data_IF_388768867576
#
_entry.id   IF_388768867576
#
_cell.length_a   1.000
_cell.length_b   1.000
_cell.length_c   1.000
_cell.angle_alpha   90.00
_cell.angle_beta   90.00
_cell.angle_gamma   90.00
#
_symmetry.space_group_name_H-M   'P 1'
#
loop_
_entity.id
_entity.type
_entity.pdbx_description
1 polymer ?
#
# COMPACT_ATOMS: atom_id res chain seq x y z
N UNK A 1 37.27 -59.25 -37.70
CA UNK A 1 36.15 -57.80 -36.83
C UNK A 1 36.92 -57.67 -35.74
N UNK A 2 37.63 -56.35 -35.87
CA UNK A 2 38.31 -55.37 -35.24
C UNK A 2 37.41 -55.13 -33.89
N UNK A 3 37.75 -55.71 -32.60
CA UNK A 3 36.86 -55.59 -31.31
C UNK A 3 37.63 -54.26 -30.96
N UNK A 4 36.42 -53.32 -30.98
CA UNK A 4 36.91 -51.67 -30.05
C UNK A 4 36.96 -51.93 -28.90
N UNK A 5 38.61 -51.59 -28.40
CA UNK A 5 38.82 -51.37 -27.03
C UNK A 5 37.77 -50.45 -26.62
N UNK A 6 36.69 -50.70 -25.68
CA UNK A 6 36.23 -49.56 -24.44
C UNK A 6 37.14 -49.30 -24.28
N UNK A 7 37.48 -48.21 -24.00
CA UNK A 7 38.26 -47.03 -23.37
C UNK A 7 37.41 -46.70 -21.95
N UNK A 8 37.65 -47.62 -20.96
CA UNK A 8 36.97 -46.96 -19.44
C UNK A 8 37.85 -45.78 -18.96
N UNK A 9 37.25 -45.09 -18.15
CA UNK A 9 37.12 -43.56 -17.79
C UNK A 9 37.98 -44.34 -16.27
N UNK A 10 39.23 -43.11 -16.20
CA UNK A 10 39.71 -43.34 -14.91
C UNK A 10 39.04 -42.85 -13.49
N UNK A 11 39.21 -43.22 -12.64
CA UNK A 11 38.81 -43.14 -11.18
C UNK A 11 38.88 -41.56 -10.98
N UNK A 12 40.24 -40.76 -11.61
CA UNK A 12 40.48 -39.49 -11.17
C UNK A 12 39.71 -38.58 -11.84
N UNK A 13 39.60 -39.28 -13.17
CA UNK A 13 38.74 -38.44 -14.32
C UNK A 13 37.18 -38.31 -13.58
N UNK A 14 36.51 -39.36 -13.26
CA UNK A 14 35.45 -39.00 -12.97
C UNK A 14 35.32 -38.32 -11.67
N UNK A 15 35.79 -38.03 -10.55
CA UNK A 15 35.87 -37.21 -9.75
C UNK A 15 35.93 -36.11 -10.03
N UNK A 16 37.42 -35.27 -11.04
CA UNK A 16 37.53 -34.09 -11.11
C UNK A 16 36.17 -33.72 -12.20
N UNK A 17 35.46 -34.63 -13.32
CA UNK A 17 33.84 -34.48 -13.70
C UNK A 17 32.85 -34.17 -12.98
N UNK A 18 32.73 -35.05 -11.64
CA UNK A 18 31.68 -34.22 -10.68
C UNK A 18 32.10 -33.42 -10.06
N UNK A 19 33.38 -33.21 -9.41
CA UNK A 19 33.42 -31.58 -8.69
C UNK A 19 33.55 -30.58 -9.92
N UNK A 20 34.02 -30.70 -11.14
CA UNK A 20 33.73 -29.32 -12.08
C UNK A 20 32.24 -29.47 -12.09
N UNK A 21 31.30 -30.19 -12.41
CA UNK A 21 29.68 -30.31 -12.87
C UNK A 21 29.02 -29.88 -11.52
N UNK A 22 29.60 -30.40 -9.75
CA UNK A 22 28.96 -30.05 -8.90
C UNK A 22 29.00 -28.46 -8.55
N UNK A 23 30.66 -27.83 -8.79
CA UNK A 23 30.74 -26.12 -8.89
C UNK A 23 30.47 -25.24 -9.61
N UNK A 24 29.81 -26.11 -11.09
CA UNK A 24 28.74 -25.26 -11.69
C UNK A 24 27.35 -25.56 -11.53
N UNK A 25 27.00 -26.47 -11.13
CA UNK A 25 25.37 -26.49 -10.44
C UNK A 25 25.06 -25.73 -9.35
N UNK A 26 26.03 -25.37 -7.66
CA UNK A 26 26.67 -24.36 -7.01
C UNK A 26 26.24 -23.12 -7.52
N UNK A 27 26.75 -22.95 -8.79
CA UNK A 27 27.30 -21.61 -8.58
C UNK A 27 26.02 -21.20 -9.76
N UNK A 28 25.23 -21.83 -10.83
CA UNK A 28 24.23 -21.78 -11.24
C UNK A 28 22.61 -21.64 -9.77
N UNK A 29 22.99 -22.57 -8.96
CA UNK A 29 21.45 -22.94 -7.54
C UNK A 29 21.85 -21.29 -6.82
N UNK A 30 22.75 -20.86 -6.38
CA UNK A 30 23.60 -19.53 -5.78
C UNK A 30 23.06 -18.28 -6.74
N UNK A 31 23.27 -18.15 -8.17
CA UNK A 31 22.82 -17.28 -9.15
C UNK A 31 21.11 -16.90 -9.37
N UNK A 32 20.99 -18.23 -9.23
CA UNK A 32 18.95 -18.42 -9.77
C UNK A 32 18.74 -17.49 -8.60
N UNK A 33 18.92 -18.07 -6.84
CA UNK A 33 18.36 -17.36 -5.70
C UNK A 33 18.93 -15.90 -5.66
N UNK A 34 19.84 -15.41 -5.85
CA UNK A 34 20.20 -13.75 -5.73
C UNK A 34 18.75 -13.17 -6.93
N UNK A 35 19.04 -13.72 -8.07
CA UNK A 35 18.17 -13.29 -9.03
C UNK A 35 16.36 -13.46 -8.61
N UNK A 36 15.64 -14.64 -8.34
CA UNK A 36 14.69 -14.66 -7.40
C UNK A 36 14.22 -14.03 -6.70
N UNK A 37 15.11 -13.40 -5.46
CA UNK A 37 14.95 -12.18 -4.16
C UNK A 37 14.97 -11.38 -4.76
N UNK A 38 15.39 -10.49 -5.64
CA UNK A 38 15.65 -9.52 -6.60
C UNK A 38 14.30 -8.68 -7.28
N UNK A 39 13.53 -10.10 -7.93
CA UNK A 39 12.76 -9.97 -8.42
C UNK A 39 11.15 -10.10 -7.62
N UNK A 40 11.49 -10.76 -6.37
CA UNK A 40 10.47 -10.84 -5.53
C UNK A 40 10.29 -9.46 -4.60
N UNK A 41 11.79 -8.80 -4.54
CA UNK A 41 11.52 -7.18 -3.85
C UNK A 41 11.20 -6.58 -5.13
N UNK A 42 11.25 -6.41 -5.90
CA UNK A 42 10.85 -5.33 -7.44
C UNK A 42 8.92 -5.86 -7.08
N UNK A 43 8.91 -7.02 -6.87
CA UNK A 43 7.02 -7.06 -7.34
C UNK A 43 6.69 -6.72 -5.99
N UNK A 44 6.85 -7.02 -4.44
CA UNK A 44 6.71 -6.51 -3.57
C UNK A 44 6.24 -5.05 -3.62
N UNK A 45 8.08 -4.49 -3.98
CA UNK A 45 7.12 -2.88 -3.91
C UNK A 45 6.70 -1.95 -5.00
N UNK A 46 6.94 -2.91 -6.03
CA UNK A 46 5.78 -2.46 -7.22
C UNK A 46 4.39 -2.90 -6.50
N UNK A 47 3.90 -3.73 -6.28
CA UNK A 47 2.57 -4.32 -5.65
C UNK A 47 2.36 -2.87 -4.52
N UNK A 48 2.94 -2.59 -4.08
CA UNK A 48 2.90 -1.76 -2.54
C UNK A 48 2.09 -0.02 -2.99
N UNK A 49 3.18 0.18 -4.33
CA UNK A 49 2.74 1.15 -4.86
C UNK A 49 1.53 1.20 -5.42
N UNK A 50 1.54 0.10 -6.26
CA UNK A 50 0.01 -0.37 -7.37
C UNK A 50 -1.48 -0.01 -6.04
N UNK A 51 -0.94 -1.02 -4.48
CA UNK A 51 -1.80 -0.91 -3.93
C UNK A 51 -2.49 0.69 -3.59
N UNK A 52 -1.07 2.13 -3.03
CA UNK A 52 -1.72 3.06 -2.72
C UNK A 52 -1.76 3.91 -3.74
N UNK A 53 -1.71 4.03 -4.71
CA UNK A 53 -2.47 4.01 -6.21
C UNK A 53 -3.88 4.07 -6.74
N UNK A 54 -4.51 2.93 -6.21
CA UNK A 54 -5.52 2.46 -5.87
C UNK A 54 -6.67 2.92 -5.13
N UNK A 55 -6.50 3.48 -4.17
CA UNK A 55 -6.73 4.16 -3.06
C UNK A 55 -6.66 5.56 -3.38
N UNK A 56 -6.01 6.23 -4.29
CA UNK A 56 -6.47 7.85 -4.85
C UNK A 56 -7.21 7.37 -6.09
N UNK A 57 -7.05 6.02 -7.02
CA UNK A 57 -8.30 5.81 -8.07
C UNK A 57 -9.86 5.64 -7.26
N UNK A 58 -10.01 5.38 -6.48
CA UNK A 58 -11.14 4.95 -5.31
C UNK A 58 -11.60 6.18 -4.82
N UNK A 59 -10.53 7.11 -4.69
CA UNK A 59 -10.91 8.52 -4.20
C UNK A 59 -12.03 9.04 -5.37
N UNK A 60 -11.19 9.35 -6.66
CA UNK A 60 -11.59 9.88 -7.72
C UNK A 60 -13.09 9.48 -8.20
N UNK A 61 -12.93 7.62 -8.51
CA UNK A 61 -13.63 7.03 -9.07
C UNK A 61 -14.87 6.79 -7.63
N UNK A 62 -15.57 7.66 -7.46
CA UNK A 62 -16.62 7.13 -6.16
C UNK A 62 -17.28 5.98 -6.41
N UNK A 63 -17.10 5.04 -5.74
CA UNK A 63 -18.04 3.85 -5.86
C UNK A 63 -18.98 4.25 -5.00
N UNK A 64 -20.27 3.90 -4.45
CA UNK A 64 -20.92 3.89 -2.96
C UNK A 64 -21.47 1.88 -3.55
N UNK A 65 -20.46 1.10 -2.59
CA UNK A 65 -20.78 -0.04 -2.70
C UNK A 65 -21.38 -0.53 -1.32
N UNK A 66 -21.98 0.73 -0.15
CA UNK A 66 -22.73 0.13 0.85
C UNK A 66 -23.51 -0.62 0.64
N UNK A 67 -23.73 -1.66 1.12
CA UNK A 67 -24.89 -3.01 1.22
C UNK A 67 -26.63 -2.09 1.01
N UNK A 68 -27.26 -2.56 0.72
CA UNK A 68 -28.80 -2.03 0.62
C UNK A 68 -29.57 -2.30 2.11
N UNK A 69 -29.20 -2.80 2.73
CA UNK A 69 -29.45 -3.45 4.05
C UNK A 69 -28.26 -2.19 5.04
N UNK A 70 -27.47 -1.45 4.65
CA UNK A 70 -27.11 -0.96 5.52
C UNK A 70 -27.35 1.12 5.30
N UNK A 71 -27.85 1.43 6.11
CA UNK A 71 -28.44 3.12 6.62
C UNK A 71 -27.34 4.43 6.69
N UNK A 72 -27.54 5.23 6.58
CA UNK A 72 -26.38 6.24 7.10
C UNK A 72 -27.67 7.10 8.12
N UNK A 73 -27.43 7.03 9.74
CA UNK A 73 -28.31 7.82 10.24
C UNK A 73 -27.61 8.86 10.37
N UNK A 74 -28.61 9.94 11.26
CA UNK A 74 -28.15 11.12 11.67
C UNK A 74 -26.90 11.26 13.13
N UNK A 75 -26.51 10.19 13.35
CA UNK A 75 -25.78 9.75 14.30
C UNK A 75 -24.27 9.93 13.57
N UNK A 76 -24.41 9.99 11.73
CA UNK A 76 -23.33 9.74 11.48
C UNK A 76 -22.59 8.54 11.56
N UNK A 77 -23.50 7.43 11.66
CA UNK A 77 -23.10 5.73 11.66
C UNK A 77 -23.35 5.07 10.53
N UNK A 78 -22.80 4.31 9.76
CA UNK A 78 -23.36 3.09 9.06
C UNK A 78 -24.26 2.12 9.81
N UNK A 79 -25.41 2.42 9.99
CA UNK A 79 -25.97 0.66 10.69
C UNK A 79 -26.61 0.20 9.86
N UNK A 80 -27.39 -0.89 10.35
CA UNK A 80 -28.64 -1.56 9.30
C UNK A 80 -29.86 -0.67 9.10
N UNK A 81 -30.17 -0.98 8.32
CA UNK A 81 -31.24 -0.27 7.58
C UNK A 81 -32.79 -0.64 8.17
N UNK A 82 -33.28 -0.18 9.27
CA UNK A 82 -34.76 -0.88 9.59
C UNK A 82 -35.70 -0.68 8.46
N UNK A 83 -35.64 -0.68 7.49
CA UNK A 83 -36.23 -1.03 6.22
C UNK A 83 -35.61 -1.58 5.14
N UNK A 84 -34.85 -2.92 4.96
CA UNK A 84 -33.68 -3.25 3.68
C UNK A 84 -34.28 -3.13 2.22
N UNK A 85 -35.60 -2.99 2.62
CA UNK A 85 -36.65 -2.93 0.74
C UNK A 85 -36.31 -1.48 0.36
N UNK A 86 -36.21 -0.40 1.00
CA UNK A 86 -37.16 0.44 0.60
C UNK A 86 -35.33 1.69 0.46
N UNK A 87 -34.02 1.64 0.97
CA UNK A 87 -33.38 2.61 0.93
C UNK A 87 -32.18 2.86 -0.18
N UNK A 88 -32.82 3.46 -1.64
CA UNK A 88 -32.27 3.91 -2.64
C UNK A 88 -30.93 4.88 -2.41
N UNK A 89 -29.76 3.93 -2.76
CA UNK A 89 -28.47 4.65 -2.58
C UNK A 89 -28.77 5.97 -3.68
N UNK A 90 -28.12 7.03 -2.50
CA UNK A 90 -28.58 8.40 -3.10
C UNK A 90 -29.49 9.68 -2.24
N UNK A 91 -30.22 8.40 -1.26
CA UNK A 91 -31.51 9.41 -0.72
C UNK A 91 -30.44 9.62 0.95
N UNK A 92 -29.48 9.32 1.29
CA UNK A 92 -29.48 9.21 2.42
C UNK A 92 -28.24 10.75 2.44
N UNK A 93 -28.62 10.98 4.08
CA UNK A 93 -27.74 12.21 4.08
C UNK A 93 -26.19 12.01 4.51
N UNK A 94 -25.79 11.00 4.32
CA UNK A 94 -24.25 10.46 4.06
C UNK A 94 -23.21 10.55 2.29
N UNK A 95 -22.63 11.22 2.46
CA UNK A 95 -21.97 10.89 0.92
C UNK A 95 -20.37 10.58 1.32
N UNK A 96 -19.65 9.65 0.60
CA UNK A 96 -18.22 9.53 0.27
C UNK A 96 -17.30 10.35 -0.09
N UNK A 97 -16.51 10.64 0.87
CA UNK A 97 -15.35 11.62 0.81
C UNK A 97 -13.91 11.14 0.14
N UNK A 98 -13.53 9.68 0.49
CA UNK A 98 -12.55 8.98 0.10
C UNK A 98 -12.23 7.55 1.00
N UNK A 99 -10.78 7.39 1.32
CA UNK A 99 -10.12 6.00 1.75
C UNK A 99 -9.36 6.75 2.75
N UNK A 100 -9.41 6.02 3.70
CA UNK A 100 -8.49 5.80 5.15
C UNK A 100 -7.18 4.56 4.55
N UNK A 101 -6.71 4.70 4.48
CA UNK A 101 -5.29 3.52 4.44
C UNK A 101 -4.86 3.46 6.01
N UNK A 102 -4.53 2.56 6.89
CA UNK A 102 -3.72 2.40 7.83
C UNK A 102 -3.07 0.94 8.00
N UNK A 103 -2.33 1.09 8.69
CA UNK A 103 -1.20 0.04 8.59
C UNK A 103 -0.66 0.03 10.75
N UNK A 104 -0.73 -1.17 11.34
CA UNK A 104 0.49 -1.22 12.76
C UNK A 104 1.30 -1.18 12.67
N UNK A 105 1.92 -2.55 11.66
CA UNK A 105 3.47 -2.89 11.60
C UNK A 105 4.08 -2.38 10.50
N UNK A 106 3.72 -2.21 9.42
CA UNK A 106 4.13 -2.15 8.01
C UNK A 106 3.86 -2.71 7.42
N UNK A 107 3.45 -4.55 7.76
CA UNK A 107 3.46 -5.33 6.93
C UNK A 107 1.86 -5.46 6.28
N UNK A 108 0.70 -5.18 6.70
CA UNK A 108 -0.33 -5.35 6.56
C UNK A 108 -0.95 -3.70 6.36
N UNK A 109 -1.66 -3.43 5.25
CA UNK A 109 -2.19 -2.09 4.93
C UNK A 109 -3.85 -2.35 5.37
N UNK A 110 -4.73 -1.68 5.70
CA UNK A 110 -6.00 -1.97 5.62
C UNK A 110 -6.74 -0.64 5.39
N UNK A 111 -7.68 -0.71 3.83
CA UNK A 111 -7.74 0.97 3.22
C UNK A 111 -9.74 0.48 3.49
N UNK A 112 -10.02 1.96 4.30
CA UNK A 112 -11.63 1.61 4.78
C UNK A 112 -12.26 3.21 4.19
N UNK A 113 -13.36 2.62 3.43
CA UNK A 113 -14.12 4.29 3.09
C UNK A 113 -14.22 5.04 4.16
N UNK A 114 -14.25 6.43 3.70
CA UNK A 114 -14.49 7.24 4.66
C UNK A 114 -15.76 8.04 4.27
N UNK A 115 -16.44 8.46 5.00
CA UNK A 115 -18.11 9.44 4.58
C UNK A 115 -18.36 10.61 5.30
N UNK A 116 -18.66 11.17 4.86
CA UNK A 116 -18.64 12.74 5.76
C UNK A 116 -20.57 12.70 5.47
N UNK A 117 -20.77 13.16 6.61
CA UNK A 117 -22.76 13.12 6.91
C UNK A 117 -23.28 14.18 6.88
N UNK A 118 -21.99 15.81 6.61
CA UNK A 118 -22.68 17.36 6.60
C UNK A 118 -22.07 18.06 5.68
N UNK A 119 -22.85 19.11 5.08
CA UNK A 119 -22.16 19.78 4.11
C UNK A 119 -21.10 20.67 4.52
N UNK A 120 -19.90 20.41 3.70
CA UNK A 120 -18.29 21.37 4.19
C UNK A 120 -18.23 22.21 3.07
N UNK A 121 -19.29 22.01 1.89
CA UNK A 121 -18.94 22.74 0.88
C UNK A 121 -18.64 24.25 0.56
N UNK A 122 -19.46 24.57 1.76
CA UNK A 122 -19.19 26.58 2.09
C UNK A 122 -18.25 26.94 2.53
N UNK A 123 -17.18 26.38 3.01
CA UNK A 123 -15.47 26.40 3.58
C UNK A 123 -14.90 26.78 2.98
N UNK A 124 -14.14 27.51 3.06
CA UNK A 124 -13.21 28.44 1.59
C UNK A 124 -11.86 28.08 1.82
N UNK A 125 -11.56 27.00 2.68
CA UNK A 125 -10.08 26.02 2.68
C UNK A 125 -11.01 24.88 2.52
N UNK A 126 -10.09 23.62 1.94
CA UNK A 126 -10.30 22.50 2.04
C UNK A 126 -10.11 21.61 3.71
N UNK A 127 -9.34 21.70 4.28
CA UNK A 127 -8.97 21.15 5.29
C UNK A 127 -10.11 21.68 6.59
N UNK A 128 -10.62 22.80 6.33
CA UNK A 128 -11.99 23.11 6.98
C UNK A 128 -13.43 22.67 6.79
N UNK A 129 -13.24 22.50 5.17
CA UNK A 129 -14.05 21.78 4.57
C UNK A 129 -14.45 20.52 4.73
N UNK A 130 -13.36 19.75 5.09
CA UNK A 130 -13.46 18.02 5.32
C UNK A 130 -13.44 18.10 7.03
N UNK A 131 -13.10 18.69 8.06
CA UNK A 131 -12.75 18.89 9.51
C UNK A 131 -14.71 19.15 9.66
N UNK A 132 -15.09 20.49 8.92
CA UNK A 132 -16.56 20.24 8.77
C UNK A 132 -17.55 19.52 8.61
N UNK A 133 -17.27 18.70 7.76
CA UNK A 133 -18.12 17.65 7.01
C UNK A 133 -18.58 16.36 7.85
N UNK A 134 -18.12 16.50 8.89
CA UNK A 134 -18.45 15.49 10.38
C UNK A 134 -17.51 14.02 9.65
N UNK A 135 -16.67 13.77 9.53
CA UNK A 135 -15.97 12.16 8.96
C UNK A 135 -16.12 11.31 9.95
N UNK A 136 -16.25 10.33 9.07
CA UNK A 136 -16.74 8.86 9.85
C UNK A 136 -15.94 7.33 9.44
N UNK A 137 -15.67 6.68 9.40
CA UNK A 137 -15.29 5.43 9.05
C UNK A 137 -16.47 4.63 8.30
N UNK A 138 -16.44 4.03 7.61
CA UNK A 138 -17.39 2.79 6.82
C UNK A 138 -17.24 1.80 7.87
N UNK A 139 -18.39 0.45 7.01
CA UNK A 139 -17.66 -1.09 7.71
C UNK A 139 -17.30 -1.71 6.52
N UNK A 140 -17.01 -1.24 5.08
CA UNK A 140 -16.37 -2.09 4.33
C UNK A 140 -14.92 -1.15 4.06
N UNK A 141 -13.86 -2.83 4.56
CA UNK A 141 -13.04 -2.85 4.39
C UNK A 141 -11.89 -3.57 3.82
N UNK A 142 -10.92 -3.23 3.03
CA UNK A 142 -9.89 -4.01 2.35
C UNK A 142 -8.66 -4.15 2.99
N UNK A 143 -8.03 -5.36 3.11
CA UNK A 143 -6.16 -5.77 3.19
C UNK A 143 -5.74 -6.05 2.83
N UNK A 144 -4.53 -5.40 1.99
CA UNK A 144 -3.30 -5.95 1.57
C UNK A 144 -2.21 -5.91 2.37
N UNK A 145 -1.39 -7.26 2.37
CA UNK A 145 -0.48 -7.79 2.93
C UNK A 145 1.03 -7.44 2.08
N UNK A 146 1.55 -7.10 2.42
CA UNK A 146 3.01 -6.90 1.61
C UNK A 146 3.69 -8.47 1.60
N UNK A 147 4.00 -8.52 -0.03
CA UNK A 147 3.93 -10.22 -0.40
C UNK A 147 5.57 -10.16 0.34
N UNK A 148 6.27 -11.76 -0.05
CA UNK A 148 7.79 -12.43 0.21
C UNK A 148 7.99 -11.80 1.46
N UNK A 149 7.12 -11.69 2.72
CA UNK A 149 7.57 -11.36 4.22
C UNK A 149 8.48 -10.00 4.18
N UNK A 150 7.97 -9.00 3.34
CA UNK A 150 8.61 -7.76 3.28
C UNK A 150 7.77 -6.85 4.29
N UNK A 151 8.44 -5.95 4.43
CA UNK A 151 7.76 -4.82 6.20
C UNK A 151 8.09 -3.67 5.25
N UNK A 152 7.37 -2.53 5.52
CA UNK A 152 7.59 -0.88 5.56
C UNK A 152 8.09 -0.48 6.84
N UNK A 153 9.69 -0.35 6.57
CA UNK A 153 10.50 0.55 7.49
C UNK A 153 10.86 2.11 7.82
N UNK A 154 11.19 2.76 8.61
CA UNK A 154 11.61 4.42 8.39
C UNK A 154 12.48 4.37 7.66
N UNK A 155 12.55 5.31 6.91
CA UNK A 155 13.99 5.84 6.32
C UNK A 155 15.34 5.65 6.59
N UNK A 156 15.77 5.10 6.11
CA UNK A 156 17.17 5.10 6.53
C UNK A 156 17.76 4.01 7.69
N UNK A 157 16.76 3.43 8.12
CA UNK A 157 16.24 2.56 9.31
C UNK A 157 16.18 1.40 8.41
N UNK A 158 16.47 0.50 9.94
CA UNK A 158 16.03 -1.07 9.76
C UNK A 158 14.71 -1.47 10.74
N UNK A 159 13.76 -0.35 11.08
CA UNK A 159 13.09 -0.18 12.46
C UNK A 159 11.83 -0.49 11.63
N UNK A 160 10.99 -1.21 11.92
CA UNK A 160 9.37 -1.00 11.30
C UNK A 160 8.75 0.49 11.16
N UNK A 161 8.02 0.87 10.39
CA UNK A 161 7.24 2.05 10.76
C UNK A 161 6.15 1.76 11.99
N UNK A 162 6.20 3.22 12.50
CA UNK A 162 5.16 3.74 13.66
C UNK A 162 3.78 3.21 12.67
N UNK A 163 2.61 3.05 14.27
CA UNK A 163 1.49 2.66 13.50
C UNK A 163 0.96 3.92 12.96
N UNK A 164 0.64 3.91 11.12
CA UNK A 164 0.61 5.20 10.25
C UNK A 164 -0.97 5.16 9.72
N UNK A 165 -1.52 6.24 9.79
CA UNK A 165 -2.60 6.67 9.14
C UNK A 165 -2.50 7.58 7.80
N UNK A 166 -3.03 6.95 6.85
CA UNK A 166 -3.10 7.84 5.10
C UNK A 166 -4.63 8.23 4.75
N UNK A 167 -4.89 9.03 4.70
CA UNK A 167 -6.15 9.56 4.89
C UNK A 167 -5.83 10.57 3.00
N UNK A 168 -6.65 9.76 2.10
CA UNK A 168 -6.70 10.34 1.05
C UNK A 168 -8.11 11.05 0.97
N UNK A 169 -8.53 12.12 0.93
CA UNK A 169 -9.94 13.08 0.52
C UNK A 169 -10.06 13.95 -0.12
N UNK A 170 -11.39 14.09 -0.65
CA UNK A 170 -11.65 14.55 -1.85
C UNK A 170 -12.18 15.96 -1.13
N UNK A 171 -11.80 17.47 -0.94
CA UNK A 171 -12.61 18.35 -0.66
C UNK A 171 -14.07 18.73 -1.40
N UNK A 172 -15.37 18.61 -0.31
CA UNK A 172 -16.49 19.22 -0.67
C UNK A 172 -16.31 20.48 -0.98
N UNK A 173 -15.56 21.63 -1.05
CA UNK A 173 -15.70 22.80 -1.76
C UNK A 173 -14.96 23.05 -2.36
N UNK A 174 -13.49 22.33 -2.78
CA UNK A 174 -12.77 22.50 -4.22
C UNK A 174 -13.28 21.46 -4.95
N UNK A 175 -13.51 20.22 -4.38
CA UNK A 175 -13.44 18.78 -5.57
C UNK A 175 -12.16 18.24 -5.21
N UNK A 176 -10.90 18.97 -4.91
CA UNK A 176 -9.48 18.67 -5.33
C UNK A 176 -9.49 17.38 -4.04
N UNK A 177 -8.11 16.58 -4.67
CA UNK A 177 -8.32 15.43 -3.72
C UNK A 177 -6.95 15.88 -3.03
N UNK A 178 -6.68 15.72 -1.61
CA UNK A 178 -5.84 15.67 -0.62
C UNK A 178 -5.54 14.71 0.26
N UNK A 179 -4.00 14.38 0.41
CA UNK A 179 -3.56 13.64 1.19
C UNK A 179 -3.11 13.83 2.95
N UNK A 180 -3.49 13.24 4.02
CA UNK A 180 -3.18 13.22 5.15
C UNK A 180 -2.32 12.47 5.35
N UNK A 181 -1.27 12.57 6.30
CA UNK A 181 -0.30 11.45 6.68
C UNK A 181 0.35 11.75 8.32
N UNK A 182 0.04 11.01 8.63
CA UNK A 182 -0.05 11.18 10.43
C UNK A 182 -0.20 9.79 11.08
N UNK A 183 0.05 9.68 12.99
CA UNK A 183 -0.34 8.44 13.91
C UNK A 183 -1.60 7.92 13.44
N UNK A 184 -1.36 6.58 13.39
CA UNK A 184 -2.79 6.08 13.25
C UNK A 184 -4.04 6.25 14.34
N UNK A 185 -3.31 6.70 15.95
CA UNK A 185 -4.27 6.86 16.82
C UNK A 185 -5.23 8.10 16.90
N UNK A 186 -4.78 9.34 15.65
CA UNK A 186 -5.30 10.19 15.43
C UNK A 186 -6.98 10.09 14.70
N UNK A 187 -7.82 11.08 15.34
CA UNK A 187 -9.08 10.91 14.86
C UNK A 187 -9.06 11.81 13.36
N UNK A 188 -9.80 11.39 12.85
CA UNK A 188 -9.63 11.85 10.99
C UNK A 188 -9.65 13.56 10.95
N UNK A 189 -10.18 14.14 11.91
CA UNK A 189 -10.17 15.78 12.12
C UNK A 189 -8.73 15.96 12.35
N UNK A 190 -8.30 15.14 13.73
CA UNK A 190 -6.81 15.99 14.06
C UNK A 190 -5.69 15.26 12.83
N UNK A 191 -6.12 14.39 12.14
CA UNK A 191 -5.20 13.81 11.13
C UNK A 191 -5.19 14.71 9.93
N UNK A 192 -5.88 15.55 9.49
CA UNK A 192 -6.41 16.69 8.88
C UNK A 192 -5.63 18.09 9.22
N UNK A 193 -5.84 18.45 10.27
CA UNK A 193 -4.76 19.80 10.91
C UNK A 193 -3.79 18.75 10.81
N UNK A 194 -3.03 18.34 11.34
CA UNK A 194 -1.72 18.31 11.24
C UNK A 194 -0.94 17.04 10.50
N UNK A 195 -1.51 16.45 9.76
CA UNK A 195 -1.31 15.11 8.86
C UNK A 195 -1.16 15.98 7.54
N UNK A 196 -0.88 16.67 7.40
CA UNK A 196 -1.05 17.07 5.65
C UNK A 196 0.33 16.90 4.78
N UNK A 197 0.20 16.44 3.91
CA UNK A 197 1.44 15.97 3.25
C UNK A 197 2.40 17.43 3.10
N UNK A 198 3.09 18.04 3.29
CA UNK A 198 3.98 19.14 2.73
C UNK A 198 5.24 18.71 2.33
N UNK A 199 6.00 17.53 2.49
CA UNK A 199 7.18 17.35 1.62
C UNK A 199 6.89 16.03 1.39
N UNK A 200 7.58 15.55 0.59
CA UNK A 200 8.16 13.84 0.49
C UNK A 200 7.75 13.12 1.48
N UNK A 201 7.00 12.19 1.63
CA UNK A 201 6.57 11.20 2.59
C UNK A 201 7.17 9.82 1.85
N UNK A 202 8.29 9.24 2.52
CA UNK A 202 8.83 7.94 2.06
C UNK A 202 8.63 6.49 2.49
N UNK A 203 8.25 5.60 2.06
CA UNK A 203 7.66 4.27 2.83
C UNK A 203 8.83 3.39 2.58
N UNK A 204 9.95 2.37 2.55
CA UNK A 204 10.86 2.07 2.51
C UNK A 204 10.32 0.87 2.57
N UNK A 205 10.85 -0.54 1.58
CA UNK A 205 10.67 -1.91 2.26
C UNK A 205 11.84 -2.25 2.16
N UNK A 206 11.46 -3.15 3.71
CA UNK A 206 12.73 -3.93 3.97
C UNK A 206 13.25 -5.00 3.06
N UNK A 207 13.86 -5.69 2.38
CA UNK A 207 14.02 -7.04 1.97
C UNK A 207 14.04 -8.19 2.51
N UNK A 208 13.25 -8.35 3.91
CA UNK A 208 13.51 -9.52 4.74
C UNK A 208 15.32 -10.24 5.11
N UNK A 209 16.24 -9.16 5.30
CA UNK A 209 17.43 -9.46 6.06
C UNK A 209 18.31 -9.83 4.54
N UNK A 210 17.90 -9.72 3.47
CA UNK A 210 18.94 -9.55 2.26
C UNK A 210 19.69 -8.45 2.32
N UNK A 211 21.02 -8.32 2.43
CA UNK A 211 21.82 -7.13 2.79
C UNK A 211 22.43 -6.24 1.60
N UNK A 212 22.24 -7.27 0.45
CA UNK A 212 22.79 -6.76 -0.72
C UNK A 212 22.01 -5.47 -1.76
N UNK A 213 20.60 -5.75 -1.13
CA UNK A 213 19.46 -4.80 -1.90
C UNK A 213 19.82 -3.42 -1.58
N UNK A 214 19.89 -2.73 -2.91
CA UNK A 214 19.72 -1.55 -2.68
C UNK A 214 18.53 -0.98 -2.29
N UNK A 215 17.39 -0.07 -1.07
CA UNK A 215 16.65 -0.06 -0.48
C UNK A 215 15.22 0.66 -1.46
N UNK A 216 14.36 0.16 -1.86
CA UNK A 216 13.32 0.69 -3.16
C UNK A 216 12.27 0.84 -2.04
N UNK A 217 11.30 1.92 -2.25
CA UNK A 217 9.82 1.96 -1.80
C UNK A 217 9.06 2.38 -2.33
N UNK A 218 8.47 3.19 -1.68
CA UNK A 218 7.00 4.13 -2.12
C UNK A 218 7.33 5.49 -1.74
N UNK A 219 6.75 6.71 -2.82
CA UNK A 219 7.10 7.56 -2.11
C UNK A 219 5.81 8.89 -2.37
N UNK A 220 5.35 9.29 -1.69
CA UNK A 220 4.24 10.20 -1.23
C UNK A 220 4.58 11.56 -1.78
N UNK A 221 4.09 12.53 -2.38
CA UNK A 221 4.65 13.86 -2.66
C UNK A 221 3.63 14.52 -2.32
N UNK A 222 3.88 15.84 -1.73
CA UNK A 222 2.62 16.37 -0.94
C UNK A 222 2.27 17.61 -2.56
N UNK A 223 1.03 17.79 -1.95
CA UNK A 223 0.02 18.20 -2.90
C UNK A 223 -0.73 17.38 -3.75
N UNK A 224 -0.62 15.92 -3.73
CA UNK A 224 -0.67 14.87 -4.41
C UNK A 224 -2.44 14.94 -5.03
N UNK A 225 -3.16 15.44 -5.74
CA UNK A 225 -4.50 15.00 -6.36
C UNK A 225 -4.38 13.70 -6.48
N UNK A 226 -3.76 12.91 -7.64
CA UNK A 226 -4.05 11.35 -8.26
C UNK A 226 -3.34 10.33 -7.96
N UNK A 227 -3.06 9.33 -8.36
CA UNK A 227 -2.26 8.47 -8.41
C UNK A 227 -0.55 8.30 -8.80
N UNK A 228 -0.97 9.02 -9.44
CA UNK A 228 0.68 9.94 -10.27
C UNK A 228 1.29 10.95 -9.57
N UNK A 229 1.16 11.31 -8.27
CA UNK A 229 1.93 11.79 -7.24
C UNK A 229 2.32 10.46 -6.29
N UNK A 230 1.66 9.33 -6.31
CA UNK A 230 2.82 8.08 -5.87
C UNK A 230 3.90 7.11 -6.63
N UNK A 231 5.05 7.20 -6.05
CA UNK A 231 5.79 6.86 -7.08
C UNK A 231 6.65 6.06 -6.21
N UNK A 232 7.87 4.96 -7.20
CA UNK A 232 8.58 3.74 -6.83
C UNK A 232 9.80 5.33 -6.24
N UNK A 233 10.19 5.08 -5.03
CA UNK A 233 11.34 5.57 -4.88
C UNK A 233 12.44 4.32 -5.09
N UNK A 234 13.39 4.94 -5.97
CA UNK A 234 14.14 3.71 -6.28
C UNK A 234 15.34 3.77 -5.47
N UNK A 235 16.71 3.04 -5.79
CA UNK A 235 17.94 2.99 -5.04
C UNK A 235 18.64 4.56 -5.12
N UNK A 236 18.89 4.52 -3.55
CA UNK A 236 19.39 5.82 -3.05
C UNK A 236 18.33 7.43 -3.12
N UNK A 237 16.97 7.11 -3.10
CA UNK A 237 16.33 7.80 -3.00
C UNK A 237 15.80 8.04 -1.51
N UNK A 238 16.34 8.36 -0.25
CA UNK A 238 16.29 8.39 0.71
C UNK A 238 15.79 6.51 1.61
N UNK A 239 15.89 6.07 0.90
CA UNK A 239 15.99 4.64 1.70
C UNK A 239 17.42 4.04 1.29
#
# INVERSE_FOLDING_TARGET
MIGNKSAGFTVIETILYLAVTGLLAVGVLAGATTAINQQRYKDATNSFVDYLQSGYDQTINVQNDRPVEKTCDSASQITDSPNPAAEVRGATECFVIGQLISTDDGRAFTMTVVYGSQDGSKKTNDADALTSSNLFLGTTSSTYTLEWDTRIVQPGTATPILPTSILIARSPSSGVVRTYIGAKALTLSALITTGAVSADTLFCVDPSGWTGATRDGAVVRPDTTNSSGVKLAGPGGGC
#
